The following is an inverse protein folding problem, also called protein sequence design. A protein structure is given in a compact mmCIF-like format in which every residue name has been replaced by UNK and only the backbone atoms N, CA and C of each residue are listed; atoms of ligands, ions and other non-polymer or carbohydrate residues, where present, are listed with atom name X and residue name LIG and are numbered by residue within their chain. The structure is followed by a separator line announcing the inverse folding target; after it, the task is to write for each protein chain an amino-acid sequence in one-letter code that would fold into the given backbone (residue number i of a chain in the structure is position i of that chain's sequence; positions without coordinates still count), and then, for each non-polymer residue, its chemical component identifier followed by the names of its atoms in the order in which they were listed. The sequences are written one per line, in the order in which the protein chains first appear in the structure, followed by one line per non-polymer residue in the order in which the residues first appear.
data_IF_867915327239
#
_entry.id   IF_867915327239
#
_cell.length_a   1.000
_cell.length_b   1.000
_cell.length_c   1.000
_cell.angle_alpha   90.00
_cell.angle_beta   90.00
_cell.angle_gamma   90.00
#
_symmetry.space_group_name_H-M   'P 1'
#
loop_
_entity.id
_entity.type
_entity.pdbx_description
1 polymer ?
#
# COMPACT_ATOMS: atom_id res chain seq x y z
N UNK A 1 4.63 -8.50 -27.24
CA UNK A 1 3.94 -7.92 -26.74
C UNK A 1 4.56 -8.29 -24.97
N UNK A 2 5.18 -7.80 -23.88
CA UNK A 2 5.58 -8.27 -22.56
C UNK A 2 4.66 -8.64 -21.62
N UNK A 3 4.86 -9.58 -20.73
CA UNK A 3 3.53 -10.40 -20.21
C UNK A 3 2.64 -9.41 -19.47
N UNK A 4 3.62 -8.17 -18.69
CA UNK A 4 2.33 -7.43 -17.83
C UNK A 4 1.57 -6.55 -18.77
N UNK A 5 2.19 -6.52 -20.14
CA UNK A 5 0.98 -6.09 -21.14
C UNK A 5 -0.37 -6.57 -21.34
N UNK A 6 -0.02 -7.75 -21.13
CA UNK A 6 -1.51 -8.83 -21.46
C UNK A 6 -2.01 -8.71 -20.31
N UNK A 7 -1.55 -8.74 -18.97
CA UNK A 7 -2.17 -8.53 -17.86
C UNK A 7 -2.98 -7.54 -17.20
N UNK A 8 -2.65 -6.66 -18.28
CA UNK A 8 -3.35 -4.86 -18.29
C UNK A 8 -2.26 -3.90 -17.40
N UNK A 9 -1.44 -4.23 -17.64
CA UNK A 9 -0.69 -3.09 -16.73
C UNK A 9 -0.29 -2.22 -18.22
N UNK A 10 0.35 -1.02 -17.93
CA UNK A 10 0.38 0.01 -18.97
C UNK A 10 2.10 0.50 -18.80
N UNK A 11 2.74 0.07 -17.51
CA UNK A 11 3.99 -0.17 -17.52
C UNK A 11 4.30 -1.32 -16.24
N UNK A 12 5.81 -1.86 -16.69
CA UNK A 12 6.16 -2.86 -15.54
C UNK A 12 6.05 -2.89 -14.09
N UNK A 13 4.67 -3.50 -13.10
CA UNK A 13 4.41 -3.25 -11.84
C UNK A 13 5.97 -3.31 -11.10
N UNK A 14 6.65 -3.99 -11.30
CA UNK A 14 7.69 -4.61 -9.98
C UNK A 14 9.16 -3.82 -10.74
N UNK A 15 9.33 -2.78 -11.28
CA UNK A 15 10.56 -1.98 -11.52
C UNK A 15 11.41 -1.87 -10.17
N UNK A 16 10.95 -1.74 -9.18
CA UNK A 16 11.33 -1.32 -7.72
C UNK A 16 11.74 -2.39 -7.18
N UNK A 17 12.92 -2.31 -6.13
CA UNK A 17 12.91 -2.85 -5.35
C UNK A 17 12.21 -2.64 -4.18
N UNK A 18 12.59 -1.12 -3.78
CA UNK A 18 11.45 -0.51 -2.87
C UNK A 18 9.76 -0.10 -3.17
N UNK A 19 8.64 -0.47 -2.63
CA UNK A 19 7.61 0.28 -2.54
C UNK A 19 7.62 1.54 -2.36
N UNK A 20 8.63 2.20 -1.65
CA UNK A 20 8.60 4.10 -1.51
C UNK A 20 8.90 4.55 -2.86
N UNK A 21 9.68 3.59 -3.85
CA UNK A 21 9.83 4.16 -5.38
C UNK A 21 8.85 4.16 -6.81
N UNK A 22 7.53 3.22 -5.78
CA UNK A 22 6.33 2.54 -6.88
C UNK A 22 5.55 3.59 -6.88
N UNK A 23 5.43 4.13 -8.07
CA UNK A 23 4.33 5.71 -8.48
C UNK A 23 3.21 5.29 -8.23
N UNK A 24 3.00 4.30 -9.09
CA UNK A 24 1.55 3.42 -9.15
C UNK A 24 1.45 2.31 -7.83
N UNK A 25 1.92 2.54 -6.98
CA UNK A 25 1.10 1.13 -6.14
C UNK A 25 -0.13 1.38 -5.54
N UNK A 26 -0.84 2.37 -5.85
CA UNK A 26 -2.08 2.58 -5.22
C UNK A 26 -3.21 1.54 -5.92
N UNK A 27 -2.73 1.67 -7.88
CA UNK A 27 -3.79 0.95 -8.66
C UNK A 27 -3.06 -0.35 -8.80
N UNK A 28 -2.30 -1.16 -8.26
CA UNK A 28 -2.27 -2.35 -7.91
C UNK A 28 -2.30 -2.89 -6.76
N UNK A 29 -1.99 -2.37 -5.78
CA UNK A 29 -2.65 -2.80 -4.53
C UNK A 29 -3.10 -3.95 -4.33
N UNK A 30 -3.08 -4.95 -3.15
CA UNK A 30 -3.67 -5.83 -2.82
C UNK A 30 -4.02 -5.50 -1.65
N UNK A 31 -4.96 -5.28 -1.13
CA UNK A 31 -5.03 -5.31 0.83
C UNK A 31 -5.00 -6.45 1.32
N UNK A 32 -4.32 -6.77 2.53
CA UNK A 32 -4.33 -7.99 3.00
C UNK A 32 -5.82 -8.14 3.79
N UNK A 33 -6.31 -9.44 4.31
CA UNK A 33 -7.65 -8.84 4.76
C UNK A 33 -7.72 -8.37 6.08
N UNK A 34 -7.04 -8.33 6.90
CA UNK A 34 -6.94 -7.58 7.83
C UNK A 34 -6.25 -5.79 7.57
N UNK A 35 -6.30 -5.45 6.82
CA UNK A 35 -6.13 -3.86 6.25
C UNK A 35 -6.21 -3.01 6.91
N UNK A 36 -8.47 -3.43 7.06
CA UNK A 36 -8.92 -2.38 7.33
C UNK A 36 -8.92 -2.11 9.01
N UNK A 37 -8.59 -3.14 9.68
CA UNK A 37 -7.96 -3.22 11.10
C UNK A 37 -6.67 -2.20 11.47
N UNK A 38 -5.57 -2.24 10.02
CA UNK A 38 -4.75 -1.24 9.96
C UNK A 38 -4.64 -0.01 9.91
N UNK A 39 -6.03 0.60 8.79
CA UNK A 39 -6.43 1.64 8.90
C UNK A 39 -7.45 2.35 10.06
N UNK A 40 -8.06 1.58 10.81
CA UNK A 40 -8.42 1.85 11.95
C UNK A 40 -9.63 2.79 11.89
N UNK A 41 -10.10 3.76 12.92
CA UNK A 41 -11.00 4.83 13.16
C UNK A 41 -10.49 5.71 13.42
N UNK A 42 -10.40 6.65 12.55
CA UNK A 42 -10.13 8.19 12.95
C UNK A 42 -10.74 8.80 14.24
N UNK A 43 -12.08 8.56 14.30
CA UNK A 43 -12.98 8.58 15.63
C UNK A 43 -12.66 8.17 16.99
N UNK A 44 -12.18 7.41 16.84
CA UNK A 44 -11.39 6.31 17.90
C UNK A 44 -9.94 5.54 17.62
N UNK A 45 -9.00 7.03 17.66
CA UNK A 45 -7.52 6.34 17.41
C UNK A 45 -7.06 5.23 18.06
N UNK A 46 -6.19 4.41 17.45
CA UNK A 46 -5.53 3.42 18.70
C UNK A 46 -3.86 2.96 17.34
N UNK A 47 -2.96 2.99 18.66
CA UNK A 47 -1.83 2.20 18.05
C UNK A 47 -1.40 0.88 17.81
N UNK A 48 -0.62 0.27 16.86
CA UNK A 48 -0.40 -0.64 16.77
C UNK A 48 1.31 -1.30 15.96
N UNK A 49 1.23 -2.88 16.12
CA UNK A 49 2.42 -2.84 15.07
C UNK A 49 2.42 -3.83 14.34
N UNK A 50 2.14 -3.92 13.23
CA UNK A 50 2.46 -4.76 12.01
C UNK A 50 4.12 -6.07 12.12
N UNK A 51 3.85 -6.86 12.30
CA UNK A 51 4.78 -8.07 12.66
C UNK A 51 4.80 -8.87 10.83
N UNK A 52 5.84 -8.64 10.19
CA UNK A 52 5.56 -9.42 9.09
C UNK A 52 7.15 -9.89 8.46
N UNK A 53 6.76 -11.25 7.90
CA UNK A 53 8.42 -11.26 6.92
C UNK A 53 8.74 -10.35 6.28
N UNK A 54 10.20 -10.44 5.52
CA UNK A 54 10.59 -9.91 4.58
C UNK A 54 9.95 -10.36 3.25
N UNK A 55 9.73 -8.75 2.71
CA UNK A 55 9.19 -8.95 1.12
C UNK A 55 6.89 -8.95 1.79
N UNK A 56 6.68 -8.83 3.04
CA UNK A 56 5.55 -9.10 2.91
C UNK A 56 4.82 -8.40 2.80
N UNK A 57 4.78 -6.91 2.43
CA UNK A 57 4.72 -5.67 1.72
C UNK A 57 3.91 -4.56 3.08
N UNK A 58 5.09 -5.13 3.67
CA UNK A 58 4.70 -3.72 5.08
C UNK A 58 5.17 -2.09 5.04
N UNK A 59 6.42 -2.01 4.03
CA UNK A 59 6.46 -0.82 3.24
C UNK A 59 5.38 -0.60 2.24
N UNK A 60 4.57 -1.58 1.27
CA UNK A 60 3.26 -0.82 0.66
C UNK A 60 2.07 -0.46 1.71
N UNK A 61 2.14 -1.36 2.49
CA UNK A 61 0.90 -1.21 3.55
C UNK A 61 0.71 -0.13 4.04
N UNK A 62 2.21 0.66 4.50
CA UNK A 62 2.47 2.07 5.10
C UNK A 62 1.48 3.15 4.31
N UNK A 63 2.63 3.19 3.04
CA UNK A 63 2.12 3.58 2.12
C UNK A 63 0.54 3.81 1.85
N UNK A 64 0.01 2.98 1.99
CA UNK A 64 -1.46 2.79 1.61
C UNK A 64 -2.61 3.22 2.67
N UNK A 65 -2.07 3.19 3.73
CA UNK A 65 -2.58 3.84 5.01
C UNK A 65 -2.07 5.58 4.79
N UNK A 66 -1.27 5.82 4.57
CA UNK A 66 -0.78 7.39 4.26
C UNK A 66 -2.09 8.06 3.17
N UNK A 67 -2.22 7.29 1.86
CA UNK A 67 -2.86 7.39 1.10
C UNK A 67 -4.09 7.81 1.39
N UNK A 68 -4.68 6.60 2.05
CA UNK A 68 -5.95 6.83 2.79
C UNK A 68 -6.07 7.87 3.87
N UNK A 69 -4.86 8.41 4.40
CA UNK A 69 -5.10 8.98 5.33
C UNK A 69 -5.45 10.54 4.83
N UNK A 70 -4.37 11.25 3.48
CA UNK A 70 -4.34 11.99 2.76
C UNK A 70 -5.57 12.47 2.18
N UNK A 71 -6.37 11.24 1.74
CA UNK A 71 -8.17 11.27 1.16
C UNK A 71 -9.12 11.70 2.38
N UNK A 72 -8.41 11.11 3.76
CA UNK A 72 -9.53 11.24 4.47
C UNK A 72 -9.02 12.74 5.25
N UNK A 73 -8.14 13.88 4.45
CA UNK A 73 -7.73 15.07 5.04
C UNK A 73 -7.09 15.01 6.48
N UNK A 74 -6.39 13.80 6.79
CA UNK A 74 -5.28 13.40 7.96
C UNK A 74 -3.97 13.63 7.72
N UNK A 75 -3.05 14.80 8.61
CA UNK A 75 -1.99 14.35 8.87
C UNK A 75 -1.07 13.17 8.00
N UNK A 76 -0.20 12.84 7.24
CA UNK A 76 0.23 11.40 7.37
C UNK A 76 1.45 12.10 7.32
N UNK A 77 2.80 11.28 7.98
CA UNK A 77 4.00 11.68 8.13
C UNK A 77 4.83 10.24 7.98
#
# INVERSE_FOLDING_TARGET
MAMYESLGFFKHPFTKTNADEEEALQEYFVPPPYFDAIIGDASTPSSGIVLAPRGAGKTAQRRMVEAEAYKAKFLAV
#
